data_IF_947178827699
#
_entry.id   IF_947178827699
#
_cell.length_a   1.000
_cell.length_b   1.000
_cell.length_c   1.000
_cell.angle_alpha   90.00
_cell.angle_beta   90.00
_cell.angle_gamma   90.00
#
_symmetry.space_group_name_H-M   'P 1'
#
loop_
_entity.id
_entity.type
_entity.pdbx_description
1 polymer ?
#
# COMPACT_ATOMS: atom_id res chain seq x y z
N UNK A 1 16.75 -5.18 19.19
CA UNK A 1 15.40 -4.62 19.64
C UNK A 1 14.05 -5.39 20.08
N UNK A 2 13.65 -4.49 21.06
CA UNK A 2 12.64 -5.72 21.61
C UNK A 2 11.34 -5.10 21.23
N UNK A 3 10.66 -5.71 20.09
CA UNK A 3 9.36 -5.53 20.15
C UNK A 3 8.53 -6.21 21.21
N UNK A 4 7.34 -5.34 21.62
CA UNK A 4 6.73 -5.17 22.19
C UNK A 4 5.35 -6.42 21.62
N UNK A 5 4.74 -7.49 22.95
CA UNK A 5 3.75 -8.30 22.52
C UNK A 5 3.09 -7.79 21.28
N UNK A 6 2.13 -6.72 22.10
CA UNK A 6 1.29 -5.67 21.48
C UNK A 6 1.67 -5.49 20.09
N UNK A 7 2.44 -5.05 19.82
CA UNK A 7 3.56 -4.41 18.33
C UNK A 7 3.22 -5.90 17.64
N UNK A 8 3.65 -7.54 18.06
CA UNK A 8 3.69 -8.66 16.98
C UNK A 8 2.55 -9.01 17.03
N UNK A 9 1.43 -8.85 17.99
CA UNK A 9 0.28 -8.70 17.91
C UNK A 9 -0.72 -8.11 16.86
N UNK A 10 -0.38 -6.94 16.41
CA UNK A 10 -0.76 -5.81 15.49
C UNK A 10 -0.03 -6.39 14.22
N UNK A 11 1.13 -6.58 13.94
CA UNK A 11 2.05 -7.09 13.06
C UNK A 11 1.23 -8.24 12.82
N UNK A 12 0.94 -9.39 13.38
CA UNK A 12 0.13 -10.60 12.59
C UNK A 12 -1.04 -10.57 12.21
N UNK A 13 -1.73 -9.37 12.65
CA UNK A 13 -3.15 -8.95 12.48
C UNK A 13 -3.15 -8.17 10.91
N UNK A 14 -2.13 -7.26 10.92
CA UNK A 14 -2.22 -7.15 9.11
C UNK A 14 -1.13 -7.68 8.33
N UNK A 15 -0.64 -8.45 8.92
CA UNK A 15 -0.19 -9.62 7.63
C UNK A 15 -1.24 -10.84 7.43
N UNK A 16 -2.48 -11.25 8.50
CA UNK A 16 -3.55 -12.11 8.02
C UNK A 16 -4.48 -11.10 7.36
N UNK A 17 -4.51 -9.78 7.35
CA UNK A 17 -5.72 -9.01 6.87
C UNK A 17 -5.25 -9.31 5.11
N UNK A 18 -3.96 -9.04 5.68
CA UNK A 18 -3.23 -8.70 4.24
C UNK A 18 -3.22 -9.90 2.90
N UNK A 19 -3.29 -10.81 3.53
CA UNK A 19 -3.33 -12.22 2.96
C UNK A 19 -4.71 -12.59 2.58
N UNK A 20 -5.95 -12.43 3.60
CA UNK A 20 -6.98 -12.81 3.44
C UNK A 20 -7.77 -11.55 2.56
N UNK A 21 -7.23 -10.31 1.88
CA UNK A 21 -7.49 -9.84 0.87
C UNK A 21 -7.23 -9.89 -0.46
N UNK A 22 -5.75 -10.21 -0.46
CA UNK A 22 -5.48 -11.03 -1.89
C UNK A 22 -6.10 -12.40 -2.21
N UNK A 23 -6.36 -13.17 -1.19
CA UNK A 23 -7.20 -14.42 -1.36
C UNK A 23 -8.41 -13.86 -1.79
N UNK A 24 -9.16 -12.95 -1.22
CA UNK A 24 -10.20 -12.64 -1.70
C UNK A 24 -10.28 -11.95 -3.27
N UNK A 25 -9.39 -11.11 -3.17
CA UNK A 25 -9.16 -10.64 -4.82
C UNK A 25 -8.86 -11.56 -5.98
N UNK A 26 -8.19 -12.60 -5.37
CA UNK A 26 -7.51 -14.00 -6.92
C UNK A 26 -8.72 -14.32 -6.42
N UNK A 27 -9.46 -14.83 -5.47
CA UNK A 27 -11.27 -15.21 -6.01
C UNK A 27 -11.87 -14.61 -6.97
N UNK A 28 -12.21 -13.09 -6.55
CA UNK A 28 -13.27 -12.09 -7.77
C UNK A 28 -12.68 -12.36 -8.76
N UNK A 29 -11.25 -12.13 -8.93
CA UNK A 29 -10.80 -11.92 -10.22
C UNK A 29 -10.87 -12.67 -11.24
N UNK A 30 -10.30 -14.21 -10.43
CA UNK A 30 -10.59 -15.84 -11.52
C UNK A 30 -12.55 -15.77 -11.57
N UNK A 31 -13.27 -15.02 -11.21
CA UNK A 31 -14.86 -15.54 -11.49
C UNK A 31 -15.37 -13.90 -11.93
N UNK A 32 -13.91 -13.28 -13.02
CA UNK A 32 -14.24 -12.21 -14.01
C UNK A 32 -14.95 -10.82 -13.49
N UNK A 33 -15.11 -11.48 -12.00
CA UNK A 33 -15.69 -10.06 -11.49
C UNK A 33 -14.63 -8.27 -11.35
N UNK A 34 -13.47 -8.36 -11.31
CA UNK A 34 -12.76 -7.93 -11.43
C UNK A 34 -11.54 -7.47 -12.46
N UNK A 35 -11.63 -5.76 -13.08
CA UNK A 35 -11.36 -5.77 -14.38
C UNK A 35 -9.67 -5.47 -14.14
N UNK A 36 -9.21 -5.59 -15.93
CA UNK A 36 -8.02 -5.52 -16.18
C UNK A 36 -7.09 -6.62 -15.62
N UNK A 37 -5.56 -5.76 -15.00
CA UNK A 37 -5.18 -7.21 -14.46
C UNK A 37 -4.40 -7.03 -13.40
N UNK A 38 -4.56 -8.00 -12.13
CA UNK A 38 -4.54 -8.14 -11.14
C UNK A 38 -2.79 -8.45 -10.77
N UNK A 39 -2.04 -8.21 -9.85
CA UNK A 39 -1.04 -8.43 -9.27
C UNK A 39 -0.85 -8.44 -7.59
N UNK A 40 -1.32 -9.61 -7.21
CA UNK A 40 -1.42 -10.41 -5.77
C UNK A 40 -0.03 -10.17 -4.99
N UNK A 41 -0.08 -9.45 -3.50
CA UNK A 41 0.94 -9.14 -2.81
C UNK A 41 1.04 -10.89 -2.34
N UNK A 42 0.57 -12.07 -1.97
CA UNK A 42 0.60 -13.12 -1.34
C UNK A 42 1.72 -13.48 -1.10
N UNK A 43 2.35 -13.55 0.15
CA UNK A 43 3.41 -14.22 0.17
C UNK A 43 5.22 -13.10 0.70
N UNK A 44 4.44 -12.15 0.59
CA UNK A 44 5.29 -10.78 0.95
C UNK A 44 4.38 -9.78 2.24
N UNK A 45 3.59 -10.04 3.24
CA UNK A 45 3.48 -9.58 4.04
C UNK A 45 3.90 -8.83 4.66
N UNK A 46 4.91 -10.30 5.42
CA UNK A 46 6.10 -9.43 6.41
C UNK A 46 6.65 -8.42 6.10
N UNK A 47 7.07 -8.06 4.63
CA UNK A 47 8.03 -6.98 3.74
C UNK A 47 7.60 -5.42 4.19
N UNK A 48 5.85 -5.76 3.99
CA UNK A 48 5.15 -4.17 4.02
C UNK A 48 5.20 -4.21 5.36
N UNK A 49 4.71 -5.28 6.05
CA UNK A 49 4.38 -4.79 7.80
C UNK A 49 5.50 -4.40 8.04
N UNK A 50 6.53 -4.70 8.53
CA UNK A 50 7.95 -4.80 9.05
C UNK A 50 8.27 -3.61 8.71
N UNK A 51 8.28 -3.16 7.67
CA UNK A 51 8.66 -1.91 6.64
C UNK A 51 7.84 -0.38 7.08
N UNK A 52 6.26 -0.47 7.26
CA UNK A 52 5.21 0.57 7.75
C UNK A 52 5.04 -0.09 9.43
N UNK A 53 5.65 -0.69 9.96
CA UNK A 53 4.60 -0.76 11.37
C UNK A 53 4.59 0.58 12.52
N UNK A 54 5.83 1.03 12.06
CA UNK A 54 6.09 2.59 12.98
C UNK A 54 6.44 3.59 12.03
N UNK A 55 5.37 3.36 11.01
CA UNK A 55 5.43 4.60 10.09
C UNK A 55 3.83 5.40 10.49
N UNK A 56 3.87 6.51 10.38
CA UNK A 56 2.90 7.59 10.79
C UNK A 56 2.02 7.87 9.18
N UNK A 57 1.05 8.24 9.47
CA UNK A 57 0.88 9.25 8.12
C UNK A 57 1.41 10.17 7.63
N UNK A 58 2.31 11.06 8.23
CA UNK A 58 2.56 11.77 8.05
C UNK A 58 4.04 11.49 6.82
N UNK A 59 4.62 10.20 7.35
CA UNK A 59 5.44 9.32 6.50
C UNK A 59 5.20 8.78 4.77
N UNK A 60 5.96 8.90 4.16
CA UNK A 60 5.63 8.47 2.50
C UNK A 60 6.27 7.41 2.49
N UNK A 61 5.58 6.64 1.41
CA UNK A 61 6.08 5.12 0.68
C UNK A 61 5.57 5.86 -0.83
N UNK A 62 6.73 4.64 -1.66
CA UNK A 62 5.84 4.36 -3.37
C UNK A 62 6.30 3.15 -3.21
N UNK A 63 5.16 2.57 -3.73
CA UNK A 63 5.39 1.02 -4.07
C UNK A 63 5.43 0.61 -5.71
N UNK A 64 5.41 -0.46 -5.71
CA UNK A 64 5.51 -1.42 -6.93
C UNK A 64 4.34 -1.73 -7.47
N UNK A 65 4.65 -1.81 -8.54
CA UNK A 65 2.84 -2.65 -9.30
C UNK A 65 2.35 -4.12 -8.47
N UNK A 66 2.83 -4.32 -7.41
CA UNK A 66 2.20 -5.60 -6.18
C UNK A 66 1.98 -4.66 -5.02
N UNK A 67 1.71 -3.39 -4.95
CA UNK A 67 1.04 -2.20 -3.89
C UNK A 67 -0.01 -2.78 -3.00
N UNK A 68 -0.60 -3.95 -3.08
CA UNK A 68 -1.56 -3.57 -2.20
C UNK A 68 -1.30 -3.82 -0.10
N UNK A 69 -0.27 -4.61 -0.37
CA UNK A 69 0.14 -5.26 0.83
C UNK A 69 1.02 -4.22 1.92
N UNK A 70 1.50 -2.62 0.79
CA UNK A 70 1.93 -1.58 1.17
C UNK A 70 1.25 -0.51 1.71
N UNK A 71 -0.11 -0.70 0.73
CA UNK A 71 -1.53 0.40 1.05
C UNK A 71 -2.38 -0.22 2.39
N UNK A 72 -2.50 -1.62 1.97
CA UNK A 72 -3.15 -2.13 3.80
C UNK A 72 -2.06 -2.19 5.23
N UNK A 73 -0.82 -1.95 4.84
CA UNK A 73 0.28 -1.92 5.82
C UNK A 73 0.37 -0.47 6.40
N UNK A 74 0.19 0.60 5.37
CA UNK A 74 -0.23 1.70 5.44
C UNK A 74 -1.42 2.34 6.12
N UNK A 75 -2.34 1.33 6.25
CA UNK A 75 -2.84 2.05 6.87
C UNK A 75 -4.44 2.51 5.71
N UNK A 76 -4.21 2.33 4.68
CA UNK A 76 -5.33 2.67 3.43
C UNK A 76 -6.58 1.78 3.61
N UNK A 77 -7.78 2.24 3.19
CA UNK A 77 -9.29 1.49 4.10
C UNK A 77 -9.31 0.75 2.58
N UNK A 78 -9.54 -0.56 3.53
CA UNK A 78 -9.74 -1.67 2.60
C UNK A 78 -11.01 -1.55 1.86
N UNK A 79 -12.31 -1.27 2.14
CA UNK A 79 -13.20 -1.00 1.34
C UNK A 79 -13.23 -0.04 0.07
N UNK A 80 -12.46 1.19 0.51
CA UNK A 80 -11.91 2.26 -1.16
C UNK A 80 -11.53 1.06 -1.58
N UNK A 81 -10.32 0.56 -1.28
CA UNK A 81 -9.19 0.04 -2.12
C UNK A 81 -10.17 -0.97 -2.96
N UNK A 82 -10.94 -2.04 -2.43
CA UNK A 82 -11.90 -2.92 -3.10
C UNK A 82 -12.69 -2.30 -4.48
N UNK A 83 -13.63 -1.06 -3.98
CA UNK A 83 -14.07 0.12 -5.15
C UNK A 83 -12.94 0.48 -6.11
N UNK A 84 -11.76 0.56 -5.58
CA UNK A 84 -10.33 0.83 -7.01
C UNK A 84 -10.41 -0.38 -7.63
N UNK A 85 -10.12 -1.44 -7.54
CA UNK A 85 -10.00 -2.57 -7.97
C UNK A 85 -11.53 -2.79 -8.27
N UNK A 86 -12.14 -2.64 -8.36
CA UNK A 86 -13.40 -2.77 -8.98
C UNK A 86 -13.94 -1.53 -10.11
N UNK A 87 -12.93 -0.68 -10.81
CA UNK A 87 -12.90 0.37 -11.23
C UNK A 87 -14.28 1.42 -10.84
N UNK A 88 -14.36 1.13 -9.47
CA UNK A 88 -15.55 2.32 -8.71
C UNK A 88 -15.28 3.68 -8.60
N UNK A 89 -16.07 4.72 -9.23
CA UNK A 89 -15.74 5.88 -8.54
C UNK A 89 -15.74 6.43 -6.86
N UNK A 90 -15.99 6.05 -6.46
CA UNK A 90 -15.70 5.82 -4.90
C UNK A 90 -14.34 5.45 -4.14
N UNK A 91 -14.00 4.34 -4.99
CA UNK A 91 -11.88 4.11 -5.31
C UNK A 91 -10.98 5.20 -5.01
N UNK A 92 -9.91 4.67 -4.14
CA UNK A 92 -8.89 5.45 -3.94
C UNK A 92 -8.60 6.94 -4.63
N UNK A 93 -8.37 6.07 -6.35
CA UNK A 93 -8.18 6.58 -7.11
C UNK A 93 -9.51 7.02 -8.25
N UNK A 94 -10.26 7.01 -7.63
CA UNK A 94 -11.55 7.11 -8.56
C UNK A 94 -12.02 6.18 -9.34
N UNK A 95 -11.34 5.12 -9.18
CA UNK A 95 -11.89 3.57 -10.33
C UNK A 95 -10.40 3.70 -11.17
N UNK A 96 -9.80 4.79 -11.13
CA UNK A 96 -8.60 4.68 -12.76
C UNK A 96 -7.42 4.04 -12.21
N UNK A 97 -7.04 3.80 -11.07
CA UNK A 97 -5.45 3.72 -10.76
C UNK A 97 -5.60 2.27 -10.86
N UNK A 98 -7.08 1.46 -10.44
CA UNK A 98 -6.70 -0.06 -10.27
C UNK A 98 -5.82 -1.01 -9.12
N UNK A 99 -4.97 -1.93 -9.88
CA UNK A 99 -4.53 -2.87 -8.63
C UNK A 99 -3.13 -1.93 -8.59
N UNK A 100 -2.70 -1.56 -9.71
CA UNK A 100 -1.32 -1.49 -10.34
C UNK A 100 -1.01 0.33 -9.84
N UNK A 101 -1.83 0.98 -9.60
CA UNK A 101 -1.85 2.43 -9.56
C UNK A 101 -2.44 2.99 -8.22
N UNK A 102 -2.75 1.74 -7.02
CA UNK A 102 -4.00 2.80 -5.87
C UNK A 102 -2.89 3.88 -5.03
N UNK A 103 -3.43 4.90 -5.05
CA UNK A 103 -2.54 6.03 -4.28
C UNK A 103 -3.54 6.69 -3.17
N UNK A 104 -2.98 7.26 -1.63
CA UNK A 104 -3.98 7.49 -0.91
C UNK A 104 -3.09 8.53 -0.36
N UNK A 105 -2.85 9.72 -1.00
CA UNK A 105 -2.15 10.82 -0.08
C UNK A 105 -2.71 11.16 1.82
N UNK A 106 -4.06 10.85 2.20
CA UNK A 106 -4.28 10.98 2.96
C UNK A 106 -3.35 10.29 4.21
N UNK A 107 -3.03 8.93 3.39
CA UNK A 107 -2.05 7.88 4.31
C UNK A 107 -0.25 8.04 3.84
N UNK A 108 -0.29 8.90 3.37
CA UNK A 108 1.62 9.27 2.91
C UNK A 108 1.69 8.00 1.91
N UNK A 109 0.47 7.33 1.27
CA UNK A 109 0.76 6.44 0.17
C UNK A 109 0.94 7.00 -0.96
N UNK A 110 2.01 7.64 -1.66
CA UNK A 110 2.29 8.29 -2.78
C UNK A 110 1.89 7.38 -3.97
N UNK A 111 1.65 6.14 -4.19
CA UNK A 111 1.61 5.30 -5.18
C UNK A 111 2.26 4.00 -5.63
N UNK A 112 1.28 3.76 -6.14
CA UNK A 112 1.61 1.66 -6.42
C UNK A 112 1.98 2.38 -7.85
N UNK A 113 3.10 1.73 -8.73
CA UNK A 113 3.50 2.17 -10.16
C UNK A 113 4.07 0.65 -10.61
N UNK A 114 3.20 1.18 -12.19
CA UNK A 114 3.91 -0.42 -12.84
C UNK A 114 4.92 -0.21 -13.05
N UNK A 115 6.00 1.01 -13.12
CA UNK A 115 7.49 1.08 -13.99
C UNK A 115 8.38 0.96 -13.03
N UNK A 116 8.67 -0.12 -13.50
CA UNK A 116 9.99 -0.90 -12.49
C UNK A 116 10.95 0.56 -12.22
N UNK A 117 11.55 0.51 -11.10
CA UNK A 117 12.54 1.79 -10.88
C UNK A 117 11.92 3.68 -10.79
N UNK A 118 10.38 3.27 -11.14
CA UNK A 118 9.79 4.36 -10.72
C UNK A 118 9.37 4.85 -9.39
N UNK A 119 9.57 3.79 -8.45
CA UNK A 119 9.35 4.45 -7.17
C UNK A 119 10.36 5.50 -6.33
N UNK A 120 11.56 5.07 -6.48
CA UNK A 120 12.98 5.74 -5.78
C UNK A 120 12.77 6.98 -6.07
N UNK A 121 13.05 7.79 -7.26
CA UNK A 121 12.64 9.27 -7.37
C UNK A 121 11.58 10.15 -6.89
N UNK A 122 10.59 9.40 -7.22
CA UNK A 122 8.83 9.78 -5.96
C UNK A 122 9.36 10.03 -4.77
N UNK A 123 9.60 8.89 -3.95
CA UNK A 123 10.44 9.19 -2.39
C UNK A 123 11.62 9.62 -2.32
N UNK A 124 12.21 10.30 -3.44
CA UNK A 124 13.09 11.24 -2.81
C UNK A 124 12.67 12.28 -3.15
N UNK A 125 12.17 12.69 -4.52
CA UNK A 125 11.20 13.68 -4.01
C UNK A 125 10.60 14.20 -2.35
N UNK A 126 10.09 13.46 -2.18
CA UNK A 126 8.98 13.30 -0.93
C UNK A 126 10.01 13.73 0.19
N UNK A 127 10.90 12.86 -0.01
CA UNK A 127 12.28 13.21 0.94
C UNK A 127 12.86 14.55 1.25
N UNK A 128 12.99 14.85 -0.03
CA UNK A 128 12.90 16.57 -0.18
C UNK A 128 12.20 17.48 0.60
N UNK A 129 10.92 17.22 -0.04
CA UNK A 129 9.82 17.74 0.64
C UNK A 129 9.75 18.16 2.12
N UNK A 130 9.89 16.64 2.74
CA UNK A 130 10.23 16.69 4.23
C UNK A 130 11.58 17.20 5.01
N UNK A 131 12.67 17.37 3.78
CA UNK A 131 13.62 18.23 4.78
C UNK A 131 13.53 19.73 4.33
N UNK A 132 12.77 20.03 3.55
CA UNK A 132 13.00 21.54 3.01
C UNK A 132 11.49 21.71 4.37
N UNK A 133 10.81 21.15 4.00
CA UNK A 133 9.50 21.84 5.55
C UNK A 133 10.26 21.59 6.62
N UNK A 134 10.92 20.52 7.08
CA UNK A 134 11.65 20.29 8.68
C UNK A 134 10.53 19.92 9.52
N UNK A 135 9.70 18.69 8.75
CA UNK A 135 8.63 18.08 9.64
C UNK A 135 8.87 16.94 9.93
N UNK A 136 10.65 16.47 9.58
CA UNK A 136 10.73 14.69 9.98
C UNK A 136 10.05 13.86 9.43
N UNK A 137 9.42 13.77 8.81
CA UNK A 137 8.75 12.83 8.02
C UNK A 137 9.67 12.25 6.94
N UNK A 138 9.60 10.50 7.31
CA UNK A 138 10.09 9.85 6.24
C UNK A 138 9.76 9.48 5.48
N UNK A 139 11.04 9.02 4.16
CA UNK A 139 10.31 8.55 2.95
C UNK A 139 10.75 7.39 2.35
N UNK A 140 10.01 6.59 1.96
CA UNK A 140 10.02 5.12 1.59
C UNK A 140 9.86 4.34 0.31
N UNK A 141 10.99 4.07 -0.81
CA UNK A 141 10.74 3.42 -1.75
C UNK A 141 10.71 1.42 -1.28
N UNK A 142 9.96 1.11 -2.09
CA UNK A 142 9.78 -0.87 -2.41
C UNK A 142 10.35 -1.12 -3.67
#
# INVERSE_FOLDING_TARGET
MDISPEKLADAYRLMKTIREFEERMRSEYQQGKLPGFIHIYRNQEAIAVAACLDMTNEDYIASTHRGHGHCIAKGCEIEAMLLELACKEDGLCNGKGGSMHIADMSKGMLGANAIVGGGPPIAAGAALTAKTLGNGAVSMAF
#
